data_IF_227782137867
#
_entry.id   IF_227782137867
#
_cell.length_a   1.000
_cell.length_b   1.000
_cell.length_c   1.000
_cell.angle_alpha   90.00
_cell.angle_beta   90.00
_cell.angle_gamma   90.00
#
_symmetry.space_group_name_H-M   'P 1'
#
loop_
_entity.id
_entity.type
_entity.pdbx_description
1 polymer ?
#
# COMPACT_ATOMS: atom_id res chain seq x y z
N UNK A 1 -5.84 -8.12 -6.38
CA UNK A 1 -5.58 -7.46 -5.00
C UNK A 1 -5.98 -6.36 -4.94
N UNK A 2 -4.62 -5.07 -5.57
CA UNK A 2 -5.19 -3.33 -5.52
C UNK A 2 -6.22 -3.20 -6.30
N UNK A 3 -6.83 -3.41 -7.44
CA UNK A 3 -8.01 -3.38 -8.49
C UNK A 3 -9.05 -3.80 -7.46
N UNK A 4 -9.28 -4.93 -6.88
CA UNK A 4 -10.36 -5.33 -6.16
C UNK A 4 -10.51 -4.50 -4.71
N UNK A 5 -9.62 -3.67 -4.42
CA UNK A 5 -9.76 -2.99 -3.23
C UNK A 5 -10.45 -1.50 -3.62
N UNK A 6 -9.67 -1.48 -5.22
CA UNK A 6 -10.48 0.14 -5.57
C UNK A 6 -11.83 -0.25 -6.55
N UNK A 7 -12.13 -1.51 -6.77
CA UNK A 7 -13.54 -1.84 -7.27
C UNK A 7 -14.60 -1.76 -6.00
N UNK A 8 -14.22 -2.53 -4.97
CA UNK A 8 -14.92 -2.32 -3.68
C UNK A 8 -15.18 -0.83 -3.05
N UNK A 9 -14.26 0.20 -2.93
CA UNK A 9 -13.97 1.47 -2.84
C UNK A 9 -14.88 2.31 -3.82
N UNK A 10 -15.20 1.77 -4.81
CA UNK A 10 -16.09 2.57 -5.89
C UNK A 10 -17.64 2.27 -5.61
N UNK A 11 -17.75 0.50 -5.16
CA UNK A 11 -18.70 0.11 -5.08
C UNK A 11 -19.14 0.87 -3.73
N UNK A 12 -18.79 0.93 -2.70
CA UNK A 12 -18.91 1.53 -1.29
C UNK A 12 -19.41 2.96 -1.60
N UNK A 13 -18.49 3.59 -2.49
CA UNK A 13 -18.69 5.26 -2.74
C UNK A 13 -20.10 5.39 -3.32
N UNK A 14 -20.31 4.28 -4.28
CA UNK A 14 -22.40 4.45 -5.03
C UNK A 14 -23.27 4.37 -3.71
N UNK A 15 -22.68 3.16 -2.82
CA UNK A 15 -23.91 2.75 -1.85
C UNK A 15 -23.84 3.97 -1.14
N UNK A 16 -22.96 4.30 -0.73
CA UNK A 16 -23.22 5.46 0.36
C UNK A 16 -23.54 6.59 -0.54
N UNK A 17 -23.75 6.95 -1.83
CA UNK A 17 -24.62 8.13 -2.76
C UNK A 17 -23.54 9.16 -3.02
N UNK A 18 -22.55 8.78 -3.03
CA UNK A 18 -21.38 9.64 -3.74
C UNK A 18 -21.49 10.07 -5.42
N UNK A 19 -22.15 10.40 -5.77
CA UNK A 19 -21.85 10.64 -6.92
C UNK A 19 -20.63 11.75 -7.52
N UNK A 20 -19.82 11.52 -8.89
CA UNK A 20 -18.67 11.81 -9.38
C UNK A 20 -18.75 13.47 -9.35
N UNK A 21 -18.54 14.78 -8.78
CA UNK A 21 -18.78 15.72 -8.86
C UNK A 21 -20.07 16.49 -8.70
N UNK A 22 -20.71 15.21 -7.71
CA UNK A 22 -22.49 16.06 -6.97
C UNK A 22 -22.22 16.05 -5.44
N UNK A 23 -22.82 16.75 -5.04
CA UNK A 23 -22.80 17.15 -4.11
C UNK A 23 -22.98 15.17 -3.02
N UNK A 24 -22.47 15.04 -2.24
CA UNK A 24 -22.27 13.95 -1.59
C UNK A 24 -23.69 14.06 -0.16
N UNK A 25 -24.58 12.89 -0.12
CA UNK A 25 -26.05 12.98 0.48
C UNK A 25 -25.47 11.94 1.72
N UNK A 26 -24.74 11.55 1.85
CA UNK A 26 -24.49 9.98 3.20
C UNK A 26 -23.58 11.05 4.24
N UNK A 27 -23.84 10.17 5.06
CA UNK A 27 -23.27 10.21 6.71
C UNK A 27 -21.47 10.31 6.28
N UNK A 28 -20.92 11.25 6.68
CA UNK A 28 -19.73 11.61 6.23
C UNK A 28 -18.49 10.54 7.05
N UNK A 29 -19.09 9.86 7.96
CA UNK A 29 -18.46 9.00 8.62
C UNK A 29 -18.14 7.68 7.56
N UNK A 30 -18.75 7.28 6.51
CA UNK A 30 -18.96 6.03 6.01
C UNK A 30 -17.61 6.38 4.49
N UNK A 31 -17.65 7.28 4.15
CA UNK A 31 -16.69 7.72 3.26
C UNK A 31 -15.15 7.98 3.44
N UNK A 32 -14.94 7.95 4.73
CA UNK A 32 -13.84 7.66 5.45
C UNK A 32 -13.10 6.65 5.82
N UNK A 33 -14.07 5.09 5.80
CA UNK A 33 -13.45 3.98 5.98
C UNK A 33 -12.89 3.18 4.42
N UNK A 34 -13.81 4.24 3.56
CA UNK A 34 -13.12 3.62 1.77
C UNK A 34 -11.47 4.19 1.83
N UNK A 35 -11.31 4.88 2.87
CA UNK A 35 -9.99 5.66 2.60
C UNK A 35 -8.35 4.87 3.15
N UNK A 36 -8.75 3.83 3.83
CA UNK A 36 -8.12 2.73 4.00
C UNK A 36 -7.80 1.45 3.07
N UNK A 37 -8.84 1.44 2.46
CA UNK A 37 -9.26 0.49 1.20
C UNK A 37 -8.04 0.88 0.05
N UNK A 38 -8.27 2.39 -0.27
CA UNK A 38 -8.00 3.08 -1.36
C UNK A 38 -6.40 3.39 -1.13
N UNK A 39 -5.89 3.79 0.37
CA UNK A 39 -4.12 3.58 0.70
C UNK A 39 -3.93 2.56 0.56
N UNK A 40 -4.16 1.42 0.70
CA UNK A 40 -3.95 0.13 0.43
C UNK A 40 -3.79 -0.46 -1.09
N UNK A 41 -4.57 0.11 -1.85
CA UNK A 41 -4.96 -0.43 -3.13
C UNK A 41 -3.35 0.57 -3.57
N UNK A 42 -3.36 1.67 -3.58
CA UNK A 42 -2.28 2.40 -4.03
C UNK A 42 -0.88 2.04 -4.05
N UNK A 43 -1.04 1.21 -2.01
CA UNK A 43 0.64 0.91 -1.45
C UNK A 43 0.32 -0.40 -2.53
N UNK A 44 -0.33 -1.57 -2.76
CA UNK A 44 -0.19 -2.78 -3.65
C UNK A 44 -0.10 -2.88 -4.56
N UNK A 45 -0.38 -1.67 -5.56
CA UNK A 45 -0.36 -1.17 -6.94
C UNK A 45 1.07 -1.06 -6.69
N UNK A 46 1.78 0.15 -6.23
CA UNK A 46 3.66 0.40 -5.59
C UNK A 46 4.25 -0.71 -5.82
N UNK A 47 4.37 -1.84 -5.09
CA UNK A 47 4.78 -2.90 -4.71
C UNK A 47 4.75 -3.48 -6.18
N UNK A 48 3.38 -3.90 -6.44
CA UNK A 48 3.08 -4.71 -7.91
C UNK A 48 4.26 -3.83 -9.05
N UNK A 49 4.16 -2.67 -9.08
CA UNK A 49 4.88 -1.95 -10.12
C UNK A 49 6.43 -2.14 -9.71
N UNK A 50 7.08 -2.11 -8.88
CA UNK A 50 8.20 -2.63 -8.30
C UNK A 50 8.83 -3.54 -8.67
N UNK A 51 7.60 -4.84 -8.27
CA UNK A 51 7.97 -5.89 -8.95
C UNK A 51 8.27 -6.10 -10.44
N UNK A 52 7.15 -5.81 -10.88
CA UNK A 52 7.58 -5.59 -12.32
C UNK A 52 8.95 -4.89 -13.15
N UNK A 53 9.19 -3.76 -12.01
CA UNK A 53 10.48 -3.47 -12.86
C UNK A 53 12.02 -3.98 -12.83
N UNK A 54 11.62 -5.35 -12.01
CA UNK A 54 12.36 -6.39 -12.56
C UNK A 54 12.50 -7.09 -13.87
N UNK A 55 10.76 -7.18 -14.05
CA UNK A 55 10.70 -7.71 -15.65
C UNK A 55 10.58 -6.79 -16.65
N UNK A 56 10.45 -5.66 -16.76
CA UNK A 56 10.75 -4.92 -17.55
C UNK A 56 12.04 -4.01 -17.87
N UNK A 57 13.28 -4.44 -16.60
CA UNK A 57 14.46 -4.80 -16.80
C UNK A 57 15.06 -5.41 -17.62
N UNK A 58 14.69 -6.65 -17.14
CA UNK A 58 14.93 -8.27 -18.26
C UNK A 58 14.02 -8.16 -19.45
N UNK A 59 13.27 -7.58 -19.95
CA UNK A 59 12.53 -7.31 -21.64
C UNK A 59 13.56 -5.86 -22.07
N UNK A 60 14.16 -5.08 -21.86
CA UNK A 60 14.72 -4.11 -22.04
C UNK A 60 15.91 -4.93 -22.42
N UNK A 61 16.48 -5.85 -21.26
CA UNK A 61 17.97 -6.53 -21.90
C UNK A 61 17.72 -7.08 -23.10
N UNK A 62 16.98 -8.06 -23.34
CA UNK A 62 16.22 -9.08 -24.17
C UNK A 62 16.23 -8.31 -25.69
N UNK A 63 15.47 -6.63 -25.65
CA UNK A 63 15.56 -6.03 -26.76
C UNK A 63 17.05 -5.21 -27.50
N UNK A 64 17.70 -5.21 -26.41
CA UNK A 64 19.10 -4.64 -26.09
C UNK A 64 19.91 -5.35 -26.88
N UNK A 65 20.02 -5.89 -27.84
CA UNK A 65 21.37 -6.89 -28.55
C UNK A 65 21.67 -6.44 -29.60
N UNK A 66 21.39 -5.10 -30.06
CA UNK A 66 21.96 -4.08 -31.01
C UNK A 66 24.19 -4.08 -30.27
N UNK A 67 24.54 -4.32 -31.07
CA UNK A 67 26.05 -4.83 -31.31
C UNK A 67 26.49 -2.80 -30.92
N UNK A 68 27.09 -2.58 -29.67
CA UNK A 68 26.98 -1.36 -29.20
C UNK A 68 26.49 -0.57 -28.20
N UNK A 69 25.47 -0.93 -27.61
CA UNK A 69 24.63 -0.83 -26.57
C UNK A 69 24.97 -0.81 -24.95
N UNK A 70 25.43 0.20 -24.31
CA UNK A 70 25.52 0.40 -23.15
C UNK A 70 25.33 -0.74 -21.89
N UNK A 71 26.44 -1.14 -21.23
CA UNK A 71 25.72 -2.29 -20.35
C UNK A 71 24.67 -2.61 -19.57
N UNK A 72 24.44 -4.06 -19.13
CA UNK A 72 23.15 -4.31 -18.57
C UNK A 72 22.93 -3.64 -17.18
N UNK A 73 23.94 -3.39 -16.41
CA UNK A 73 23.66 -2.22 -15.47
C UNK A 73 22.58 -0.62 -15.64
N UNK A 74 22.33 -0.33 -16.78
CA UNK A 74 21.77 1.18 -17.37
C UNK A 74 20.52 0.60 -17.56
N UNK A 75 20.16 -0.45 -17.87
CA UNK A 75 18.70 -1.26 -18.15
C UNK A 75 18.07 -1.35 -17.15
N UNK A 76 18.62 -2.18 -16.08
CA UNK A 76 18.14 -2.15 -15.02
C UNK A 76 17.47 -0.95 -14.11
N UNK A 77 18.06 -0.06 -14.06
CA UNK A 77 18.13 0.82 -13.91
C UNK A 77 16.93 1.63 -14.43
N UNK A 78 17.01 1.38 -15.85
CA UNK A 78 15.79 2.70 -16.65
C UNK A 78 14.61 1.74 -16.42
N UNK A 79 13.93 0.30 -16.26
CA UNK A 79 13.44 -0.42 -15.35
C UNK A 79 12.55 0.33 -13.88
N UNK A 80 13.59 0.13 -13.04
CA UNK A 80 13.16 0.99 -11.86
C UNK A 80 13.20 2.08 -11.96
N UNK A 81 13.83 3.06 -12.91
CA UNK A 81 13.04 4.14 -13.09
C UNK A 81 11.09 5.22 -13.93
N UNK A 82 11.42 3.47 -14.91
CA UNK A 82 10.20 3.88 -14.44
C UNK A 82 8.96 3.62 -13.97
N UNK A 83 9.01 2.47 -13.51
CA UNK A 83 8.48 1.59 -12.08
C UNK A 83 8.27 3.22 -10.80
N UNK A 84 9.19 3.40 -10.39
CA UNK A 84 9.29 4.40 -9.71
C UNK A 84 8.25 6.15 -10.05
N UNK A 85 8.14 6.09 -11.47
CA UNK A 85 7.35 7.33 -11.97
C UNK A 85 5.77 6.86 -12.55
N UNK A 86 5.69 5.64 -12.76
CA UNK A 86 4.42 5.08 -12.79
C UNK A 86 3.50 4.74 -11.81
N UNK A 87 4.75 4.72 -10.02
CA UNK A 87 3.92 4.22 -8.98
C UNK A 87 3.13 5.48 -9.02
N UNK A 88 4.06 6.49 -8.59
CA UNK A 88 3.65 8.30 -7.59
C UNK A 88 2.48 8.62 -9.41
N UNK A 89 2.42 8.04 -9.93
CA UNK A 89 1.67 8.93 -11.42
C UNK A 89 -0.07 8.08 -10.60
N UNK A 90 0.04 6.59 -10.70
CA UNK A 90 -1.23 5.75 -10.00
C UNK A 90 -2.01 6.27 -9.29
N UNK A 91 -0.86 6.52 -7.68
CA UNK A 91 -1.22 6.86 -6.83
C UNK A 91 -1.82 8.40 -6.87
N UNK A 92 -1.19 9.43 -7.78
CA UNK A 92 -2.01 10.73 -8.21
C UNK A 92 -3.41 10.25 -8.90
N UNK A 93 -3.07 9.59 -9.53
CA UNK A 93 -4.56 9.07 -10.24
C UNK A 93 -5.93 8.83 -9.17
N UNK A 94 -5.01 7.99 -8.45
CA UNK A 94 -6.21 7.07 -6.79
C UNK A 94 -6.71 8.52 -6.37
N UNK A 95 -5.64 9.50 -6.09
CA UNK A 95 -6.24 10.77 -5.04
C UNK A 95 -6.97 11.73 -6.17
N UNK A 96 -6.49 11.79 -7.41
CA UNK A 96 -7.40 12.48 -8.18
C UNK A 96 -8.97 11.55 -8.30
N UNK A 97 -9.44 10.22 -8.30
CA UNK A 97 -10.36 9.86 -8.43
C UNK A 97 -10.93 10.02 -7.22
N UNK A 98 -10.10 9.97 -6.00
CA UNK A 98 -10.92 10.15 -4.46
C UNK A 98 -11.23 11.93 -4.77
N UNK A 99 -10.24 12.68 -5.01
CA UNK A 99 -11.04 14.38 -4.76
C UNK A 99 -12.12 14.01 -5.64
N UNK A 100 -12.27 13.83 -6.51
CA UNK A 100 -13.59 13.65 -7.20
C UNK A 100 -14.85 13.13 -6.89
N UNK A 101 -14.90 12.50 -5.96
CA UNK A 101 -16.03 11.50 -4.87
C UNK A 101 -16.02 12.74 -4.25
N UNK A 102 -14.82 13.14 -3.22
CA UNK A 102 -14.61 13.96 -2.13
C UNK A 102 -15.20 15.81 -2.17
N UNK A 103 -15.57 15.96 -3.80
CA UNK A 103 -15.92 17.77 -3.93
C UNK A 103 -16.94 17.92 -3.35
N UNK A 104 -17.35 18.18 -2.24
CA UNK A 104 -18.62 18.17 -1.62
C UNK A 104 -18.61 19.88 -1.89
N UNK A 105 -20.08 20.70 -2.08
CA UNK A 105 -20.21 22.12 -2.23
C UNK A 105 -19.61 22.90 -0.97
N UNK A 106 -19.75 21.79 0.36
CA UNK A 106 -19.50 22.54 1.67
C UNK A 106 -18.18 22.53 2.07
N UNK A 107 -17.48 23.86 2.05
CA UNK A 107 -16.06 24.66 1.84
C UNK A 107 -15.48 24.12 3.02
N UNK A 108 -15.68 23.07 4.14
CA UNK A 108 -15.14 23.11 5.53
C UNK A 108 -13.86 22.08 5.19
N UNK A 109 -14.18 20.87 4.49
CA UNK A 109 -13.20 19.69 4.47
C UNK A 109 -12.16 19.12 3.08
N UNK A 110 -12.57 19.98 2.03
CA UNK A 110 -11.69 19.54 1.18
C UNK A 110 -10.45 19.83 0.85
N UNK A 111 -9.33 20.78 1.38
CA UNK A 111 -8.45 20.56 1.49
C UNK A 111 -7.12 19.61 2.36
N UNK A 112 -8.26 19.18 3.83
CA UNK A 112 -7.44 18.30 4.44
C UNK A 112 -7.53 17.18 4.31
N UNK A 113 -8.71 16.13 3.52
CA UNK A 113 -8.62 14.91 3.21
C UNK A 113 -7.35 14.79 2.26
N UNK A 114 -7.02 15.74 1.47
CA UNK A 114 -6.56 15.36 0.23
C UNK A 114 -4.60 15.20 0.34
N UNK A 115 -4.53 15.54 2.16
CA UNK A 115 -3.18 15.80 2.43
C UNK A 115 -2.76 14.85 3.21
N UNK A 116 -4.07 13.87 3.93
CA UNK A 116 -3.89 12.76 4.40
C UNK A 116 -3.71 11.44 3.50
N UNK A 117 -3.87 11.65 2.13
CA UNK A 117 -4.12 10.47 1.07
C UNK A 117 -2.68 10.32 0.80
N UNK A 118 -2.37 11.37 0.57
CA UNK A 118 -0.81 12.07 0.00
C UNK A 118 0.07 11.47 1.34
N UNK A 119 -0.36 12.06 2.17
CA UNK A 119 0.83 11.78 3.15
C UNK A 119 1.92 10.18 3.61
N UNK A 120 0.74 9.42 3.25
CA UNK A 120 1.19 8.23 4.22
C UNK A 120 2.22 7.42 2.60
N UNK A 121 2.06 7.64 1.73
CA UNK A 121 1.76 7.43 0.20
C UNK A 121 3.48 8.00 0.09
N UNK A 122 3.64 9.08 0.02
CA UNK A 122 4.76 9.67 0.03
C UNK A 122 6.19 9.17 0.67
N UNK A 123 6.03 8.51 1.90
CA UNK A 123 7.37 7.77 2.47
C UNK A 123 7.88 7.20 1.45
N UNK A 124 7.01 5.45 1.27
CA UNK A 124 6.60 4.90 0.30
C UNK A 124 7.35 5.09 -1.35
N UNK A 125 7.19 6.24 -1.91
CA UNK A 125 7.35 6.77 -2.99
C UNK A 125 8.94 7.29 -2.98
N UNK A 126 8.88 7.97 -2.37
CA UNK A 126 10.60 8.02 -1.69
C UNK A 126 11.29 7.69 -1.19
N UNK A 127 11.00 6.56 -0.71
CA UNK A 127 12.14 5.20 0.11
C UNK A 127 12.28 4.72 -1.31
N UNK A 128 10.84 4.51 -2.11
CA UNK A 128 11.51 3.55 -3.43
C UNK A 128 12.29 4.29 -4.18
N UNK A 129 11.93 5.45 -4.45
CA UNK A 129 12.82 6.32 -5.42
C UNK A 129 14.35 6.56 -5.33
N UNK A 130 14.69 6.44 -3.80
CA UNK A 130 15.95 6.52 -3.22
C UNK A 130 16.73 5.14 -3.90
N UNK A 131 16.45 3.87 -3.28
CA UNK A 131 16.74 2.71 -3.75
C UNK A 131 17.47 2.72 -4.94
N UNK A 132 16.35 3.56 -6.22
CA UNK A 132 16.68 3.34 -7.57
C UNK A 132 17.74 4.73 -8.20
N UNK A 133 17.91 5.42 -7.15
CA UNK A 133 18.89 6.79 -7.48
C UNK A 133 20.15 5.54 -6.84
N UNK A 134 20.49 5.22 -6.07
CA UNK A 134 21.14 4.52 -4.79
C UNK A 134 21.82 3.18 -6.15
N UNK A 135 20.68 2.53 -6.80
CA UNK A 135 20.92 1.26 -7.50
C UNK A 135 21.66 1.75 -8.58
N UNK A 136 21.18 2.91 -9.06
CA UNK A 136 22.01 3.54 -10.31
C UNK A 136 23.41 4.59 -10.03
N UNK A 137 23.54 4.97 -9.22
CA UNK A 137 24.77 5.20 -8.72
C UNK A 137 25.72 4.37 -8.59
N UNK A 138 25.51 3.76 -7.53
CA UNK A 138 26.68 2.41 -7.42
C UNK A 138 27.07 1.54 -8.31
N UNK A 139 25.96 1.37 -9.40
CA UNK A 139 26.12 0.25 -10.77
C UNK A 139 26.24 -1.13 -10.00
N UNK A 140 25.68 -1.43 -8.79
CA UNK A 140 25.77 -2.45 -7.82
C UNK A 140 25.00 -3.38 -7.94
N UNK A 141 25.22 -4.83 -8.01
CA UNK A 141 24.13 -6.09 -7.94
C UNK A 141 24.55 -6.58 -6.94
N UNK A 142 22.86 -7.09 -6.28
CA UNK A 142 22.87 -7.78 -4.88
C UNK A 142 23.34 -9.03 -5.13
N UNK A 143 23.49 -9.54 -4.21
CA UNK A 143 24.00 -11.30 -4.09
C UNK A 143 23.40 -11.90 -4.56
N UNK A 144 22.24 -11.88 -4.28
CA UNK A 144 21.13 -12.58 -4.21
C UNK A 144 20.31 -12.84 -5.64
N UNK A 145 20.66 -11.15 -6.16
CA UNK A 145 19.77 -10.92 -7.40
C UNK A 145 19.06 -9.59 -7.08
N UNK A 146 18.35 -9.19 -8.40
CA UNK A 146 17.60 -7.81 -8.23
C UNK A 146 16.17 -8.68 -7.76
N UNK A 147 15.64 -9.37 -8.21
CA UNK A 147 14.51 -10.65 -7.86
C UNK A 147 14.31 -10.94 -6.49
N UNK A 148 15.37 -11.29 -5.57
CA UNK A 148 15.02 -11.42 -4.29
C UNK A 148 15.36 -10.05 -3.50
N UNK A 149 16.13 -9.04 -4.03
CA UNK A 149 16.11 -8.06 -3.57
C UNK A 149 14.82 -7.12 -3.58
N UNK A 150 14.24 -7.20 -4.45
CA UNK A 150 12.65 -6.70 -4.40
C UNK A 150 11.37 -7.44 -4.22
N UNK A 151 11.44 -8.96 -4.09
CA UNK A 151 10.82 -9.77 -3.63
C UNK A 151 10.56 -9.45 -2.10
N UNK A 152 8.83 -8.12 -2.07
CA UNK A 152 8.12 -8.55 -0.71
C UNK A 152 7.65 -9.56 -0.04
N UNK A 153 7.48 -9.92 1.09
CA UNK A 153 6.69 -10.74 1.28
C UNK A 153 4.99 -11.03 0.91
N UNK A 154 4.96 -11.92 0.11
CA UNK A 154 3.42 -12.07 -0.53
C UNK A 154 2.39 -12.45 0.95
N UNK A 155 3.00 -13.09 1.83
CA UNK A 155 2.23 -13.51 3.17
C UNK A 155 1.45 -12.10 4.00
N UNK A 156 2.76 -11.05 3.87
CA UNK A 156 2.41 -9.44 4.30
C UNK A 156 1.26 -9.11 3.63
N UNK A 157 1.09 -9.11 2.16
CA UNK A 157 0.49 -8.07 1.57
C UNK A 157 -0.81 -8.81 1.42
N UNK A 158 -0.98 -10.37 1.36
CA UNK A 158 -2.57 -11.82 1.44
C UNK A 158 -2.75 -10.97 2.81
N UNK A 159 -2.34 -11.00 4.07
CA UNK A 159 -3.28 -11.50 5.18
C UNK A 159 -3.42 -9.74 5.84
N UNK A 160 -2.72 -8.96 4.95
CA UNK A 160 -2.73 -7.37 5.33
C UNK A 160 -4.42 -6.95 4.52
N UNK A 161 -4.37 -7.64 2.96
CA UNK A 161 -5.39 -7.23 2.18
C UNK A 161 -6.82 -7.81 2.83
N UNK A 162 -6.70 -9.05 3.54
CA UNK A 162 -7.86 -9.70 3.83
C UNK A 162 -8.01 -9.09 5.28
N UNK A 163 -7.54 -8.56 6.13
CA UNK A 163 -7.72 -7.74 7.62
C UNK A 163 -8.72 -6.59 6.73
N UNK A 164 -8.45 -5.55 5.68
CA UNK A 164 -8.82 -5.02 5.42
C UNK A 164 -9.92 -5.20 4.62
N UNK A 165 -10.27 -6.23 3.38
CA UNK A 165 -11.60 -6.47 3.08
C UNK A 165 -12.38 -6.54 4.29
N UNK A 166 -12.13 -8.16 5.23
CA UNK A 166 -12.62 -8.28 5.76
C UNK A 166 -13.35 -7.04 7.00
N UNK A 167 -12.67 -6.01 7.41
CA UNK A 167 -13.28 -4.80 8.22
C UNK A 167 -13.93 -3.61 7.09
N UNK A 168 -13.91 -3.80 5.57
CA UNK A 168 -14.29 -2.87 5.41
C UNK A 168 -15.76 -3.79 4.53
N UNK A 169 -15.89 -4.99 4.60
CA UNK A 169 -17.05 -5.78 4.33
C UNK A 169 -18.54 -5.55 5.68
N UNK A 170 -17.71 -5.86 6.65
CA UNK A 170 -18.28 -5.93 8.09
C UNK A 170 -18.82 -3.98 8.37
N UNK A 171 -18.42 -3.15 7.54
CA UNK A 171 -18.75 -1.55 7.99
C UNK A 171 -19.21 -0.97 7.11
N UNK A 172 -19.69 -2.33 5.97
CA UNK A 172 -20.61 -1.60 4.59
C UNK A 172 -21.99 -2.04 4.60
N UNK A 173 -21.56 -3.72 5.08
CA UNK A 173 -22.73 -4.64 4.94
C UNK A 173 -23.71 -5.01 5.98
N UNK A 174 -24.59 -4.27 6.32
CA UNK A 174 -25.38 -5.15 7.69
C UNK A 174 -25.39 -6.85 7.29
N UNK A 175 -24.69 -7.04 8.48
CA UNK A 175 -24.49 -8.60 8.66
C UNK A 175 -25.92 -9.07 9.45
N UNK A 176 -26.49 -10.27 8.91
CA UNK A 176 -27.98 -10.80 8.77
C UNK A 176 -28.03 -11.18 9.86
N UNK A 177 -29.19 -11.10 10.71
CA UNK A 177 -29.17 -11.38 12.27
C UNK A 177 -28.15 -12.40 12.80
N UNK A 178 -28.01 -13.42 12.41
CA UNK A 178 -27.39 -14.73 12.48
C UNK A 178 -25.68 -14.70 12.77
N UNK A 179 -25.45 -13.67 12.03
CA UNK A 179 -23.84 -12.87 12.17
C UNK A 179 -23.80 -11.58 12.63
N UNK A 180 -24.82 -10.82 12.96
CA UNK A 180 -24.55 -10.32 14.07
C UNK A 180 -24.14 -10.24 15.35
N UNK A 181 -24.21 -11.22 15.73
CA UNK A 181 -23.04 -11.32 17.29
C UNK A 181 -21.68 -12.06 16.78
N UNK A 182 -21.17 -12.03 15.49
CA UNK A 182 -19.76 -11.97 15.17
C UNK A 182 -19.36 -10.84 14.57
N UNK A 183 -20.00 -9.92 13.92
CA UNK A 183 -18.96 -8.64 14.14
C UNK A 183 -18.15 -7.75 14.92
N UNK A 184 -18.04 -8.12 16.33
CA UNK A 184 -16.98 -7.88 17.34
C UNK A 184 -16.00 -8.60 16.91
N UNK A 185 -16.52 -9.99 16.55
CA UNK A 185 -15.37 -11.04 16.33
C UNK A 185 -14.41 -10.50 15.05
N UNK A 186 -15.51 -10.11 13.80
CA UNK A 186 -14.61 -9.82 13.06
C UNK A 186 -13.98 -8.59 12.67
N UNK A 187 -14.44 -7.64 13.59
CA UNK A 187 -13.64 -6.50 13.80
C UNK A 187 -11.98 -6.44 14.29
N UNK A 188 -12.00 -7.57 14.72
CA UNK A 188 -10.62 -7.81 16.85
C UNK A 188 -10.47 -8.84 14.85
N UNK A 189 -10.58 -9.49 14.50
CA UNK A 189 -9.78 -10.78 13.43
C UNK A 189 -8.87 -9.64 12.24
N UNK A 190 -10.16 -8.54 11.65
CA UNK A 190 -9.57 -7.83 10.93
C UNK A 190 -8.05 -7.20 11.08
N UNK A 191 -8.24 -6.35 12.48
CA UNK A 191 -6.81 -5.70 13.44
C UNK A 191 -6.13 -6.94 13.49
N UNK A 192 -6.42 -7.72 13.82
CA UNK A 192 -5.32 -8.82 13.88
C UNK A 192 -4.57 -9.35 12.51
N UNK A 193 -5.35 -9.76 11.69
CA UNK A 193 -4.75 -9.68 10.58
C UNK A 193 -3.63 -8.76 9.22
N UNK A 194 -4.31 -7.42 9.96
CA UNK A 194 -2.89 -6.19 9.39
C UNK A 194 -1.55 -5.79 10.28
N UNK A 195 -2.45 -6.95 11.85
CA UNK A 195 -0.69 -6.42 12.47
C UNK A 195 0.14 -7.73 12.26
N UNK A 196 -0.75 -8.92 12.14
CA UNK A 196 0.30 -10.26 11.50
C UNK A 196 0.86 -9.99 10.19
N UNK A 197 0.29 -9.10 9.54
CA UNK A 197 0.85 -8.72 8.16
C UNK A 197 2.15 -7.57 8.25
N UNK A 198 1.70 -6.61 9.08
CA UNK A 198 2.46 -5.76 9.41
C UNK A 198 4.03 -6.67 9.88
N UNK A 199 3.62 -7.28 10.88
CA UNK A 199 4.86 -7.93 11.56
C UNK A 199 5.73 -8.96 10.58
N UNK A 200 4.81 -9.47 9.76
CA UNK A 200 5.64 -10.13 8.59
C UNK A 200 6.41 -9.44 7.38
N UNK A 201 6.02 -8.47 7.31
CA UNK A 201 6.68 -6.82 6.36
C UNK A 201 7.95 -7.06 7.25
N UNK A 202 8.00 -6.71 8.77
CA UNK A 202 8.95 -5.74 9.25
C UNK A 202 9.95 -6.87 10.06
N UNK A 203 9.88 -7.85 9.66
CA UNK A 203 10.31 -9.49 10.74
C UNK A 203 10.37 -10.79 9.48
N UNK A 204 11.84 -11.08 9.93
CA UNK A 204 12.33 -12.50 8.64
C UNK A 204 12.14 -13.81 9.88
N UNK A 205 12.71 -13.15 11.16
CA UNK A 205 12.55 -14.06 12.37
C UNK A 205 11.16 -14.91 12.91
N UNK A 206 10.83 -15.84 12.99
CA UNK A 206 9.47 -16.33 13.59
C UNK A 206 9.55 -16.08 15.12
N UNK A 207 10.37 -16.09 15.63
CA UNK A 207 9.97 -15.55 16.87
C UNK A 207 9.92 -14.23 17.48
N UNK A 208 10.91 -13.31 16.76
CA UNK A 208 10.73 -12.09 16.63
C UNK A 208 9.64 -11.53 16.32
N UNK A 209 9.25 -12.11 15.31
CA UNK A 209 7.51 -12.00 14.56
C UNK A 209 7.00 -11.74 15.62
N UNK A 210 6.31 -13.00 16.21
CA UNK A 210 4.98 -13.44 17.45
C UNK A 210 5.71 -12.20 18.05
N UNK A 211 6.43 -12.09 19.19
CA UNK A 211 7.25 -10.94 20.01
C UNK A 211 6.42 -9.43 19.70
N UNK A 212 6.83 -8.69 18.00
CA UNK A 212 6.37 -7.48 17.24
C UNK A 212 4.69 -7.98 17.09
N UNK A 213 4.31 -8.78 16.35
CA UNK A 213 2.99 -8.89 16.36
C UNK A 213 1.90 -8.93 17.52
N UNK A 214 2.55 -9.12 18.50
CA UNK A 214 1.30 -9.13 19.65
C UNK A 214 0.79 -8.31 20.14
N UNK A 215 2.11 -6.69 20.64
CA UNK A 215 2.00 -5.48 20.88
C UNK A 215 1.39 -4.85 19.89
N UNK A 216 1.11 -5.22 18.35
CA UNK A 216 0.60 -4.28 17.49
C UNK A 216 -0.68 -4.86 17.38
N UNK A 217 -0.68 -6.00 17.86
CA UNK A 217 -2.32 -6.92 17.36
C UNK A 217 -3.09 -6.29 17.99
N UNK A 218 -2.78 -6.03 19.51
CA UNK A 218 -3.55 -5.48 20.91
C UNK A 218 -4.00 -4.29 19.96
N UNK A 219 -2.74 -2.83 19.92
CA UNK A 219 -3.03 -1.50 19.70
C UNK A 219 -3.90 -1.78 18.13
N UNK A 220 -3.92 -2.43 17.18
CA UNK A 220 -4.67 -2.81 16.32
C UNK A 220 -5.72 -2.96 16.39
N UNK A 221 -6.29 -3.79 16.96
CA UNK A 221 -7.54 -4.47 17.54
C UNK A 221 -8.58 -3.68 18.02
N UNK A 222 -8.00 -2.06 18.94
CA UNK A 222 -8.30 -1.31 19.73
C UNK A 222 -8.70 -0.38 18.35
N UNK A 223 -7.93 0.35 17.96
CA UNK A 223 -7.74 0.90 16.97
C UNK A 223 -9.41 0.49 15.61
N UNK A 224 -8.95 -0.80 15.62
CA UNK A 224 -10.17 -1.40 14.85
C UNK A 224 -11.69 -1.51 15.28
N UNK A 225 -11.66 -1.41 16.48
CA UNK A 225 -13.08 -0.95 16.98
C UNK A 225 -13.18 0.93 17.01
N UNK A 226 -12.31 1.46 16.86
CA UNK A 226 -12.43 3.05 16.91
C UNK A 226 -13.09 3.49 15.81
N UNK A 227 -13.82 3.91 15.60
CA UNK A 227 -14.78 4.74 14.37
C UNK A 227 -12.89 5.48 13.56
N UNK A 228 -12.48 6.33 14.07
CA UNK A 228 -11.31 7.04 13.85
C UNK A 228 -9.86 5.88 13.38
N UNK A 229 -10.22 4.87 14.01
CA UNK A 229 -8.56 4.18 13.94
C UNK A 229 -8.88 3.15 12.82
N UNK A 230 -9.92 2.84 12.77
CA UNK A 230 -9.92 2.05 11.29
C UNK A 230 -9.52 3.13 9.97
N UNK A 231 -9.99 3.97 9.81
CA UNK A 231 -9.65 4.57 8.68
C UNK A 231 -8.10 5.07 8.48
N UNK A 232 -7.20 4.46 9.68
CA UNK A 232 -5.55 4.79 9.64
C UNK A 232 -4.96 3.88 9.66
N UNK A 233 -5.44 2.44 9.49
CA UNK A 233 -4.97 1.31 9.15
C UNK A 233 -4.33 1.42 8.61
N UNK A 234 -4.72 1.83 6.72
CA UNK A 234 -3.93 1.71 5.50
C UNK A 234 -2.85 2.54 5.72
N UNK A 235 -2.66 3.46 7.11
CA UNK A 235 -1.58 4.02 6.77
C UNK A 235 -0.30 3.75 7.78
N UNK A 236 -0.88 3.06 8.82
CA UNK A 236 0.22 2.06 9.57
C UNK A 236 0.85 1.22 8.57
N UNK A 237 -0.04 0.46 7.94
CA UNK A 237 0.45 -0.63 6.77
C UNK A 237 1.94 -0.01 5.68
N UNK A 238 1.35 1.13 5.56
CA UNK A 238 2.39 2.18 4.35
C UNK A 238 3.42 2.54 4.68
N UNK A 239 3.39 3.02 6.89
CA UNK A 239 4.75 2.65 7.60
C UNK A 239 5.66 1.87 7.64
N UNK A 240 4.91 0.88 7.70
CA UNK A 240 5.74 -0.67 7.44
C UNK A 240 6.21 -0.85 6.24
N UNK A 241 5.26 -1.08 5.26
CA UNK A 241 6.62 -0.96 3.79
C UNK A 241 7.24 0.32 3.23
N UNK A 242 7.25 1.27 4.06
CA UNK A 242 8.28 2.64 4.20
C UNK A 242 9.50 1.94 5.11
N UNK A 243 8.86 1.48 5.84
CA UNK A 243 10.28 1.08 7.22
C UNK A 243 11.15 -0.02 5.98
N UNK A 244 10.24 -0.80 5.58
CA UNK A 244 10.78 -2.21 4.93
C UNK A 244 12.00 -2.17 3.70
N UNK A 245 11.01 -0.48 2.53
CA UNK A 245 12.11 0.17 2.31
C UNK A 245 13.11 0.63 2.70
N UNK A 246 13.72 1.19 3.60
CA UNK A 246 14.23 2.31 3.88
C UNK A 246 15.30 0.40 4.78
N UNK A 247 14.80 0.12 5.09
CA UNK A 247 16.15 -1.47 5.36
C UNK A 247 16.75 -1.74 4.77
N UNK A 248 15.80 -2.14 3.62
CA UNK A 248 16.49 -2.42 1.94
C UNK A 248 17.57 -1.00 1.70
N UNK A 249 17.41 -0.09 1.52
CA UNK A 249 18.01 0.89 1.38
C UNK A 249 19.25 1.25 2.44
N UNK A 250 19.11 0.94 3.34
CA UNK A 250 20.35 0.69 4.53
C UNK A 250 20.85 -0.52 3.72
N UNK A 251 20.41 -1.50 3.73
CA UNK A 251 21.56 -3.00 3.31
C UNK A 251 21.83 -2.54 1.76
N UNK A 252 21.70 -1.62 1.09
CA UNK A 252 22.27 -1.41 -0.37
C UNK A 252 23.92 -0.17 0.21
N UNK A 253 23.54 0.43 1.12
CA UNK A 253 24.03 1.52 1.42
C UNK A 253 25.64 1.04 2.02
N UNK A 254 25.26 -0.22 3.14
CA UNK A 254 26.05 -0.35 4.42
C UNK A 254 27.10 -1.57 3.76
N UNK A 255 26.37 -1.76 2.55
CA UNK A 255 27.68 -2.95 1.68
C UNK A 255 28.87 -2.48 0.87
N UNK A 256 29.83 -2.67 1.58
CA UNK A 256 30.81 -2.23 1.40
C UNK A 256 31.42 -2.18 0.00
N UNK A 257 32.49 -1.76 -1.10
CA UNK A 257 32.95 -1.39 -1.95
C UNK A 257 34.11 -2.77 -2.46
#
# INVERSE_FOLDING_TARGET
>A
MSLLLYAHFLQSADIFGATPLGGYRGDLYQLTAAWSELTMAVILAQVCLLQMAAVFAALLDQNGNVPGSTGSVSRITAGIGIAVVAGPAIALLMAFTAHAYFTAPSSLFAPWTLRWSIWPVLPVAISAALVAVAAWRRRFTPTDGWDAFLAFPASSLTTTTLGIVTLAVVSVYRLPYWLAPWHTGLVYAGGLLIAVGIACALVRNLIIRVAVALPLAISLMILAQGPYGRRMLGAFYAAAVAVWWLKRLWALLATPR
#
